data_IF_383981122323
#
_entry.id   IF_383981122323
#
_cell.length_a   1.000
_cell.length_b   1.000
_cell.length_c   1.000
_cell.angle_alpha   90.00
_cell.angle_beta   90.00
_cell.angle_gamma   90.00
#
_symmetry.space_group_name_H-M   'P 1'
#
loop_
_entity.id
_entity.type
_entity.pdbx_description
1 polymer ?
#
# COMPACT_ATOMS: atom_id res chain seq x y z
N UNK A 1 -23.41 -12.82 66.27
CA UNK A 1 -23.08 -11.37 65.94
C UNK A 1 -21.94 -12.01 64.15
N UNK A 2 -21.53 -13.13 64.18
CA UNK A 2 -20.94 -13.71 63.41
C UNK A 2 -21.24 -14.35 61.71
N UNK A 3 -22.69 -13.89 62.07
CA UNK A 3 -23.20 -14.30 60.72
C UNK A 3 -22.92 -13.00 59.52
N UNK A 4 -23.07 -11.34 59.97
CA UNK A 4 -23.32 -10.22 59.12
C UNK A 4 -21.51 -9.79 58.74
N UNK A 5 -20.72 -10.55 59.01
CA UNK A 5 -19.22 -9.93 58.69
C UNK A 5 -19.37 -11.15 57.33
N UNK A 6 -19.12 -12.40 57.58
CA UNK A 6 -19.45 -13.14 55.96
C UNK A 6 -20.03 -12.80 55.28
N UNK A 7 -21.29 -12.30 55.03
CA UNK A 7 -22.17 -11.68 54.25
C UNK A 7 -21.64 -10.65 53.19
N UNK A 8 -20.36 -9.40 53.83
CA UNK A 8 -20.25 -8.93 53.78
C UNK A 8 -19.37 -9.12 52.50
N UNK A 9 -18.03 -9.88 53.38
CA UNK A 9 -17.02 -10.23 52.56
C UNK A 9 -17.35 -10.72 51.25
N UNK A 10 -18.00 -11.65 51.05
CA UNK A 10 -18.24 -12.95 50.25
C UNK A 10 -19.20 -11.74 49.26
N UNK A 11 -19.62 -10.84 48.90
CA UNK A 11 -19.87 -9.68 48.43
C UNK A 11 -19.17 -8.72 48.10
N UNK A 12 -18.02 -8.61 48.67
CA UNK A 12 -16.89 -7.58 48.26
C UNK A 12 -16.00 -8.20 47.22
N UNK A 13 -15.60 -9.88 47.43
CA UNK A 13 -14.96 -10.74 46.45
C UNK A 13 -15.90 -11.05 45.38
N UNK A 14 -16.82 -10.94 45.33
CA UNK A 14 -17.83 -11.34 44.29
C UNK A 14 -18.31 -9.97 43.45
N UNK A 15 -18.18 -9.14 44.10
CA UNK A 15 -18.07 -8.09 42.95
C UNK A 15 -16.29 -7.28 42.38
N UNK A 16 -15.28 -7.53 42.95
CA UNK A 16 -13.93 -7.29 42.69
C UNK A 16 -13.90 -8.69 41.47
N UNK A 17 -14.10 -10.24 41.76
CA UNK A 17 -14.15 -11.43 40.56
C UNK A 17 -14.78 -10.22 39.22
N UNK A 18 -16.17 -9.92 39.47
CA UNK A 18 -16.89 -9.39 38.81
C UNK A 18 -16.51 -7.95 37.63
N UNK A 19 -15.48 -7.45 38.35
CA UNK A 19 -14.95 -5.96 38.40
C UNK A 19 -13.59 -6.85 37.26
N UNK A 20 -12.95 -7.87 37.52
CA UNK A 20 -11.56 -8.26 36.71
C UNK A 20 -12.38 -8.90 35.77
N UNK A 21 -13.11 -9.79 35.73
CA UNK A 21 -14.21 -10.41 34.51
C UNK A 21 -14.37 -9.18 33.56
N UNK A 22 -14.68 -8.21 33.72
CA UNK A 22 -15.17 -6.76 32.88
C UNK A 22 -14.27 -5.94 32.55
N UNK A 23 -12.81 -6.51 32.79
CA UNK A 23 -11.41 -5.78 32.25
C UNK A 23 -10.45 -6.87 31.56
N UNK A 24 -11.42 -7.95 31.03
CA UNK A 24 -11.06 -8.59 30.04
C UNK A 24 -11.86 -8.30 28.78
N UNK A 25 -11.92 -6.93 28.57
CA UNK A 25 -12.13 -6.40 27.11
C UNK A 25 -10.78 -6.54 25.99
N UNK A 26 -11.17 -7.39 25.33
CA UNK A 26 -10.46 -7.95 23.92
C UNK A 26 -10.21 -6.94 23.60
N UNK A 27 -8.69 -7.18 23.71
CA UNK A 27 -7.67 -5.98 23.10
C UNK A 27 -7.44 -6.96 21.72
N UNK A 28 -8.35 -6.46 20.62
CA UNK A 28 -8.32 -6.87 19.44
C UNK A 28 -7.23 -6.10 18.99
N UNK A 29 -6.13 -6.81 19.36
CA UNK A 29 -4.83 -6.40 18.48
C UNK A 29 -5.27 -6.08 17.02
N UNK A 30 -5.45 -4.84 16.59
CA UNK A 30 -6.41 -4.52 15.35
C UNK A 30 -4.84 -4.13 14.43
N UNK A 31 -4.72 -5.37 13.72
CA UNK A 31 -3.79 -4.73 12.81
C UNK A 31 -3.86 -3.74 11.75
N UNK A 32 -2.84 -2.67 12.38
CA UNK A 32 -2.66 -1.74 11.34
C UNK A 32 -2.76 -1.75 10.57
N UNK A 33 -3.82 -2.33 9.40
CA UNK A 33 -3.91 -2.28 7.85
C UNK A 33 -3.82 -0.70 7.25
N UNK A 34 -3.23 -0.75 6.30
CA UNK A 34 -3.07 0.76 5.52
C UNK A 34 -4.13 0.69 4.63
N UNK A 35 -4.99 2.19 4.97
CA UNK A 35 -6.12 2.12 3.91
C UNK A 35 -5.79 2.49 2.74
N UNK A 36 -4.93 1.08 1.72
CA UNK A 36 -5.04 1.61 0.44
C UNK A 36 -6.23 1.55 -0.45
N UNK A 37 -6.20 2.65 -1.37
CA UNK A 37 -6.79 2.70 -2.47
C UNK A 37 -7.09 0.92 -3.47
N UNK A 38 -7.52 1.24 -4.54
CA UNK A 38 -7.68 -0.39 -5.29
C UNK A 38 -6.31 -0.51 -6.39
N UNK A 39 -5.08 0.70 -5.88
CA UNK A 39 -4.31 0.34 -6.88
C UNK A 39 -4.55 -0.25 -8.60
N UNK A 40 -5.46 0.93 -9.06
CA UNK A 40 -5.98 0.35 -10.71
C UNK A 40 -5.05 1.27 -11.31
N UNK A 41 -4.19 0.20 -12.40
CA UNK A 41 -3.67 0.29 -13.02
C UNK A 41 -4.79 -0.12 -14.56
N UNK A 42 -3.92 0.43 -15.22
CA UNK A 42 -4.64 0.20 -17.07
C UNK A 42 -3.05 0.66 -17.86
N UNK A 43 -2.90 -0.59 -18.94
CA UNK A 43 -1.76 -0.29 -19.19
C UNK A 43 -1.80 -1.05 -21.24
N UNK A 44 -1.41 -0.29 -22.05
CA UNK A 44 -1.15 -0.63 -23.52
C UNK A 44 -0.48 -1.97 -23.77
N UNK A 45 -0.68 -3.31 -23.92
CA UNK A 45 -0.51 -4.20 -24.29
C UNK A 45 -0.17 -4.73 -26.05
N UNK A 46 -1.46 -4.06 -26.54
CA UNK A 46 -0.87 -3.80 -28.15
C UNK A 46 -1.67 -2.74 -28.45
N UNK A 47 -1.60 -2.38 -29.82
CA UNK A 47 -2.34 -1.74 -30.29
C UNK A 47 -4.03 -2.07 -30.29
N UNK A 48 -4.40 -3.61 -30.03
CA UNK A 48 -6.08 -3.39 -29.98
C UNK A 48 -6.54 -3.99 -28.54
N UNK A 49 -5.71 -3.90 -27.37
CA UNK A 49 -5.96 -4.33 -26.27
C UNK A 49 -5.03 -3.72 -25.17
N UNK A 50 -6.12 -3.39 -24.08
CA UNK A 50 -5.29 -2.94 -22.65
C UNK A 50 -5.97 -3.49 -21.46
N UNK A 51 -4.53 -4.40 -21.09
CA UNK A 51 -4.91 -4.80 -19.62
C UNK A 51 -5.23 -3.97 -18.22
N UNK A 52 -6.16 -4.20 -17.50
CA UNK A 52 -6.60 -3.63 -16.66
C UNK A 52 -6.45 -4.21 -15.05
N UNK A 53 -5.98 -4.01 -14.14
CA UNK A 53 -5.23 -4.74 -12.71
C UNK A 53 -5.98 -3.77 -11.80
N UNK A 54 -6.33 -4.71 -10.61
CA UNK A 54 -6.87 -3.79 -9.26
C UNK A 54 -6.57 -4.75 -8.18
N UNK A 55 -6.53 -4.48 -6.64
CA UNK A 55 -6.45 -5.61 -5.87
C UNK A 55 -7.37 -5.48 -5.12
N UNK A 56 -7.98 -6.57 -4.27
CA UNK A 56 -9.23 -6.97 -3.55
C UNK A 56 -7.89 -6.52 -2.05
N UNK A 57 -9.03 -5.53 -1.31
CA UNK A 57 -8.70 -4.88 0.05
C UNK A 57 -8.57 -6.10 0.76
N UNK A 58 -7.81 -6.26 1.59
CA UNK A 58 -7.41 -7.17 3.06
C UNK A 58 -8.49 -6.81 4.18
N UNK A 59 -9.61 -5.64 3.78
CA UNK A 59 -10.96 -5.73 4.24
C UNK A 59 -12.69 -5.88 4.03
N UNK A 60 -12.40 -6.38 3.05
CA UNK A 60 -13.19 -7.01 1.99
C UNK A 60 -13.38 -8.37 2.08
N UNK A 61 -14.52 -9.05 2.33
CA UNK A 61 -15.17 -10.18 2.28
C UNK A 61 -15.11 -10.80 1.21
N UNK A 62 -14.39 -12.45 1.78
CA UNK A 62 -13.75 -13.29 0.38
C UNK A 62 -14.94 -13.75 -0.45
N UNK A 63 -16.47 -12.84 -0.87
CA UNK A 63 -17.17 -13.21 -1.55
C UNK A 63 -17.59 -11.88 -3.12
N UNK A 64 -16.85 -11.02 -2.08
CA UNK A 64 -16.70 -9.63 -3.11
C UNK A 64 -16.71 -9.95 -4.11
N UNK A 65 -17.08 -9.02 -4.94
CA UNK A 65 -16.98 -8.63 -6.81
C UNK A 65 -16.96 -7.65 -7.35
N UNK A 66 -16.91 -7.65 -8.77
CA UNK A 66 -16.37 -6.13 -9.30
C UNK A 66 -16.98 -6.35 -10.24
N UNK A 67 -17.47 -4.78 -10.37
CA UNK A 67 -17.45 -4.38 -12.04
C UNK A 67 -16.39 -3.59 -12.32
N UNK A 68 -16.36 -3.45 -13.81
CA UNK A 68 -15.27 -2.69 -14.32
C UNK A 68 -15.65 -1.80 -15.35
N UNK A 69 -15.37 -0.34 -15.14
CA UNK A 69 -15.39 0.42 -16.25
C UNK A 69 -15.15 1.09 -16.94
N UNK A 70 -15.15 1.78 -18.47
CA UNK A 70 -13.99 2.12 -19.34
C UNK A 70 -14.48 3.70 -19.43
N UNK A 71 -15.04 4.61 -19.40
CA UNK A 71 -15.46 6.01 -19.59
C UNK A 71 -17.36 5.98 -18.70
N UNK A 72 -16.84 5.53 -17.70
CA UNK A 72 -18.54 5.19 -17.42
C UNK A 72 -19.57 4.28 -17.85
N UNK A 73 -18.69 3.15 -18.93
CA UNK A 73 -19.38 2.29 -19.76
C UNK A 73 -19.20 0.92 -18.75
N UNK A 74 -19.65 0.23 -18.18
CA UNK A 74 -19.59 -1.06 -17.67
C UNK A 74 -19.13 -1.84 -18.72
N UNK A 75 -18.06 -2.72 -18.33
CA UNK A 75 -17.27 -4.01 -19.85
C UNK A 75 -17.76 -4.76 -20.03
N UNK A 76 -18.64 -5.83 -18.59
CA UNK A 76 -19.24 -6.58 -18.64
C UNK A 76 -20.75 -7.26 -17.98
N UNK A 77 -21.09 -7.60 -18.83
CA UNK A 77 -22.44 -8.37 -17.94
C UNK A 77 -22.68 -8.40 -16.24
N UNK A 78 -21.68 -9.73 -16.50
CA UNK A 78 -22.05 -10.01 -15.39
C UNK A 78 -20.44 -9.45 -14.18
N UNK A 79 -20.72 -9.30 -12.56
CA UNK A 79 -19.30 -8.75 -12.14
C UNK A 79 -18.30 -9.69 -12.40
N UNK A 80 -16.49 -9.48 -12.22
CA UNK A 80 -16.05 -10.44 -11.64
C UNK A 80 -15.93 -10.89 -10.41
N UNK A 81 -16.06 -12.17 -10.61
CA UNK A 81 -16.04 -12.91 -8.55
C UNK A 81 -14.19 -13.82 -8.63
N UNK A 82 -13.60 -13.98 -9.57
CA UNK A 82 -12.46 -15.25 -9.33
C UNK A 82 -11.70 -14.44 -10.03
N UNK A 83 -11.29 -13.62 -10.36
CA UNK A 83 -9.61 -12.36 -10.73
C UNK A 83 -10.31 -10.87 -10.47
N UNK A 84 -9.09 -10.31 -10.32
CA UNK A 84 -8.55 -9.04 -10.33
C UNK A 84 -8.30 -8.04 -11.68
N UNK A 85 -8.33 -8.66 -12.54
CA UNK A 85 -7.52 -8.03 -13.67
C UNK A 85 -8.92 -8.37 -14.97
N UNK A 86 -8.71 -7.86 -15.88
CA UNK A 86 -9.38 -7.90 -17.58
C UNK A 86 -8.53 -7.34 -18.18
N UNK A 87 -8.63 -7.97 -19.68
CA UNK A 87 -8.13 -7.36 -20.93
C UNK A 87 -9.08 -7.13 -21.76
N UNK A 88 -9.38 -5.66 -21.79
CA UNK A 88 -10.29 -4.91 -22.75
C UNK A 88 -9.53 -4.74 -23.60
N UNK A 89 -10.67 -5.52 -24.99
CA UNK A 89 -9.90 -5.10 -26.87
C UNK A 89 -10.78 -3.63 -26.90
N UNK A 90 -9.74 -2.72 -27.23
CA UNK A 90 -9.78 -1.20 -27.52
C UNK A 90 -8.66 -0.93 -28.14
N UNK A 91 -9.08 -0.37 -28.85
CA UNK A 91 -8.09 0.25 -30.09
C UNK A 91 -7.63 1.76 -29.12
N UNK A 92 -8.41 2.34 -28.54
CA UNK A 92 -8.45 4.00 -28.08
C UNK A 92 -7.96 3.62 -26.79
N UNK A 93 -7.28 4.63 -25.94
CA UNK A 93 -7.36 4.81 -24.75
C UNK A 93 -8.36 5.57 -23.97
N UNK A 94 -9.17 4.90 -22.53
CA UNK A 94 -10.04 5.42 -21.94
C UNK A 94 -9.75 5.70 -20.69
N UNK A 95 -10.09 6.08 -19.83
CA UNK A 95 -10.19 6.01 -18.37
C UNK A 95 -11.08 5.17 -17.74
N UNK A 96 -10.10 4.18 -16.97
CA UNK A 96 -11.08 3.10 -15.74
C UNK A 96 -11.39 3.41 -14.48
N UNK A 97 -12.30 2.88 -14.21
CA UNK A 97 -12.94 2.66 -12.69
C UNK A 97 -13.41 1.11 -12.23
N UNK A 98 -13.32 0.73 -11.19
CA UNK A 98 -13.55 -0.21 -10.89
C UNK A 98 -14.72 -0.04 -9.19
N UNK A 99 -15.61 -0.65 -9.16
CA UNK A 99 -16.42 -0.73 -8.22
C UNK A 99 -16.37 -2.51 -7.29
N UNK A 100 -16.58 -1.94 -6.10
CA UNK A 100 -16.62 -3.28 -5.28
C UNK A 100 -18.21 -3.68 -5.25
N UNK A 101 -18.22 -4.86 -5.38
CA UNK A 101 -19.79 -5.38 -4.57
C UNK A 101 -19.99 -6.29 -3.30
N UNK A 102 -20.52 -5.88 -2.46
CA UNK A 102 -20.62 -6.30 -1.19
C UNK A 102 -22.00 -6.45 -0.42
N UNK A 103 -22.26 -7.63 -0.77
CA UNK A 103 -23.64 -8.08 -0.15
C UNK A 103 -24.81 -7.78 -0.95
N UNK A 104 -24.52 -7.36 -2.52
CA UNK A 104 -25.19 -7.48 -3.60
C UNK A 104 -25.34 -5.95 -3.60
N UNK A 105 -24.48 -5.00 -3.05
CA UNK A 105 -24.23 -3.72 -3.09
C UNK A 105 -23.43 -3.31 -3.80
N UNK A 106 -23.53 -2.02 -4.93
CA UNK A 106 -22.15 -1.90 -5.60
C UNK A 106 -21.97 -0.49 -4.75
N UNK A 107 -20.67 -0.24 -4.47
CA UNK A 107 -19.73 0.30 -3.66
C UNK A 107 -19.77 1.53 -4.70
N UNK A 108 -18.90 3.07 -3.82
CA UNK A 108 -18.51 4.17 -4.98
C UNK A 108 -17.50 3.31 -5.53
N UNK A 109 -17.47 4.28 -6.77
CA UNK A 109 -16.15 4.24 -7.72
C UNK A 109 -15.06 4.50 -7.17
N UNK A 110 -13.64 3.54 -7.59
CA UNK A 110 -12.64 3.62 -7.06
C UNK A 110 -11.65 5.03 -7.97
N UNK A 111 -10.36 5.34 -7.18
CA UNK A 111 -9.86 6.06 -7.76
C UNK A 111 -9.59 5.82 -9.53
N UNK A 112 -9.26 6.74 -10.26
CA UNK A 112 -9.56 6.33 -12.04
C UNK A 112 -7.99 6.30 -12.23
N UNK A 113 -8.00 4.95 -12.90
CA UNK A 113 -6.52 4.94 -13.77
C UNK A 113 -6.69 5.26 -15.45
N UNK A 114 -5.87 5.93 -15.99
CA UNK A 114 -5.31 6.53 -17.14
C UNK A 114 -4.58 5.18 -18.00
N UNK A 115 -4.74 5.41 -18.60
CA UNK A 115 -3.93 3.93 -19.53
C UNK A 115 -2.19 4.57 -20.08
N UNK A 116 -1.37 3.74 -19.45
CA UNK A 116 0.26 3.55 -19.67
C UNK A 116 0.52 3.08 -21.22
N UNK A 117 1.09 4.06 -21.70
CA UNK A 117 1.74 3.66 -23.40
C UNK A 117 2.16 2.17 -23.06
N UNK A 118 3.24 2.45 -21.95
CA UNK A 118 3.74 0.78 -21.94
C UNK A 118 3.58 0.09 -20.76
N UNK A 119 4.36 -1.02 -20.93
CA UNK A 119 3.92 -1.66 -19.56
C UNK A 119 4.58 -1.86 -18.54
N UNK A 120 5.05 -0.66 -18.34
CA UNK A 120 5.34 -0.26 -16.81
C UNK A 120 5.56 1.46 -17.32
N UNK A 121 5.99 2.31 -15.73
CA UNK A 121 5.96 3.39 -15.32
C UNK A 121 7.00 3.80 -15.25
N UNK A 122 7.69 5.08 -15.86
CA UNK A 122 9.25 5.21 -15.61
C UNK A 122 8.62 6.48 -14.51
N UNK A 123 10.05 6.26 -13.09
CA UNK A 123 9.45 6.99 -12.62
C UNK A 123 10.57 8.29 -12.53
N UNK A 124 10.57 9.03 -13.15
CA UNK A 124 11.95 10.12 -13.28
C UNK A 124 12.17 10.85 -11.55
N UNK A 125 13.49 10.08 -11.13
CA UNK A 125 14.65 10.47 -9.32
C UNK A 125 15.52 11.12 -9.70
N UNK A 126 15.41 11.98 -8.61
CA UNK A 126 16.44 13.13 -8.82
C UNK A 126 17.95 12.56 -7.26
N UNK A 127 18.90 11.99 -8.49
CA UNK A 127 20.12 11.28 -8.47
C UNK A 127 20.88 12.40 -7.33
N UNK A 128 21.33 11.93 -6.35
CA UNK A 128 22.06 12.86 -5.17
C UNK A 128 23.48 13.13 -6.03
N UNK A 129 23.75 14.10 -5.64
CA UNK A 129 24.98 14.90 -5.95
C UNK A 129 26.41 13.73 -5.74
N UNK A 130 26.87 13.58 -6.54
CA UNK A 130 28.25 12.57 -6.13
C UNK A 130 29.31 13.32 -5.17
N UNK A 131 30.46 12.84 -4.71
CA UNK A 131 31.28 13.71 -3.69
C UNK A 131 32.73 12.98 -4.01
N UNK A 132 33.62 13.60 -2.88
CA UNK A 132 34.55 13.05 -3.22
C UNK A 132 35.18 12.78 -1.35
N UNK A 133 36.05 11.42 -1.12
CA UNK A 133 36.19 11.39 0.81
C UNK A 133 37.30 12.27 0.90
N UNK A 134 37.97 12.08 2.57
CA UNK A 134 39.32 12.40 2.42
C UNK A 134 40.12 12.03 1.99
N UNK A 135 39.89 10.78 1.55
CA UNK A 135 41.31 10.14 0.85
C UNK A 135 41.74 10.36 -0.44
N UNK A 136 40.83 11.08 -1.22
CA UNK A 136 40.57 11.42 -2.57
C UNK A 136 39.92 10.48 -3.39
N UNK A 137 38.72 9.82 -2.97
CA UNK A 137 37.82 8.96 -3.50
C UNK A 137 36.75 9.66 -3.85
N UNK A 138 36.58 9.17 -5.52
CA UNK A 138 35.49 10.14 -6.02
C UNK A 138 34.64 9.27 -5.88
N UNK A 139 33.76 9.84 -6.04
CA UNK A 139 31.92 8.59 -5.50
C UNK A 139 30.89 9.46 -6.48
N UNK A 140 29.89 8.37 -6.75
CA UNK A 140 28.31 8.88 -7.39
C UNK A 140 27.64 8.06 -7.16
N UNK A 141 26.56 8.52 -6.80
CA UNK A 141 25.05 7.06 -6.34
C UNK A 141 24.76 6.57 -7.82
N UNK A 142 23.70 5.40 -7.11
CA UNK A 142 22.95 4.80 -7.57
C UNK A 142 21.92 4.22 -7.46
N UNK A 143 20.71 3.99 -7.74
CA UNK A 143 19.46 2.70 -7.01
C UNK A 143 20.00 1.59 -6.66
N UNK A 144 19.94 1.28 -5.01
CA UNK A 144 20.35 -0.35 -4.71
C UNK A 144 19.13 -0.88 -4.35
N UNK A 145 18.18 -0.49 -3.43
CA UNK A 145 17.25 -1.20 -3.04
C UNK A 145 15.84 -0.37 -2.93
N UNK A 146 14.73 -0.61 -3.11
CA UNK A 146 13.54 -0.19 -3.11
C UNK A 146 12.23 -0.82 -2.24
N UNK A 147 11.51 0.00 -1.51
CA UNK A 147 10.64 -0.36 -1.26
C UNK A 147 9.41 0.28 -1.09
N UNK A 148 7.71 0.14 -0.53
CA UNK A 148 6.81 0.62 -0.90
C UNK A 148 5.99 0.88 0.69
N UNK A 149 5.28 1.72 0.57
CA UNK A 149 4.43 2.06 1.90
C UNK A 149 3.56 3.34 1.28
N UNK A 150 2.45 3.16 2.20
CA UNK A 150 1.74 4.35 1.93
C UNK A 150 2.01 5.78 3.07
N UNK A 151 2.82 6.74 2.41
CA UNK A 151 3.39 6.96 4.15
C UNK A 151 2.55 8.25 4.03
N UNK A 152 1.78 9.42 3.27
CA UNK A 152 1.14 10.61 3.65
C UNK A 152 -0.36 10.15 3.67
N UNK A 153 -0.74 8.81 3.48
CA UNK A 153 -1.65 8.24 4.21
C UNK A 153 -3.28 8.65 2.85
N UNK A 154 -2.75 8.89 1.66
CA UNK A 154 -3.73 9.23 0.45
C UNK A 154 -3.91 7.82 -0.49
N UNK A 155 -3.93 6.51 0.30
CA UNK A 155 -4.18 5.48 -0.09
C UNK A 155 -3.18 4.75 -1.18
N UNK A 156 -2.53 5.28 -2.10
CA UNK A 156 -1.55 5.25 -2.98
C UNK A 156 -0.10 4.75 -2.53
N UNK A 157 0.86 3.97 -3.05
CA UNK A 157 1.83 3.94 -2.65
C UNK A 157 3.00 4.64 -2.89
N UNK A 158 3.90 5.05 -2.05
CA UNK A 158 5.00 6.00 -2.33
C UNK A 158 5.97 4.85 -2.32
N UNK A 159 6.96 5.16 -3.25
CA UNK A 159 8.13 4.48 -3.31
C UNK A 159 9.80 4.99 -2.69
N UNK A 160 10.32 3.89 -1.41
CA UNK A 160 11.52 4.25 -0.55
C UNK A 160 12.45 3.59 -1.36
N UNK A 161 13.41 5.12 -1.95
CA UNK A 161 14.68 4.61 -2.39
C UNK A 161 16.20 4.22 -1.84
N UNK A 162 16.67 3.36 -1.75
CA UNK A 162 18.38 3.76 -1.29
C UNK A 162 18.93 3.74 -2.46
N UNK A 163 19.68 5.06 -2.07
CA UNK A 163 20.75 5.65 -2.91
C UNK A 163 22.33 4.70 -2.18
N UNK A 164 22.78 3.99 -2.83
CA UNK A 164 24.20 3.86 -2.59
C UNK A 164 25.48 4.36 -3.37
N UNK A 165 26.32 4.83 -2.35
CA UNK A 165 27.74 5.29 -3.02
C UNK A 165 28.69 4.48 -3.62
N UNK A 166 29.21 4.90 -5.01
CA UNK A 166 29.77 3.55 -6.28
C UNK A 166 30.75 3.49 -4.86
N UNK A 167 31.29 4.23 -3.92
CA UNK A 167 32.21 3.76 -2.94
C UNK A 167 32.08 3.05 -1.83
N UNK A 168 30.56 2.48 -1.84
CA UNK A 168 30.04 1.78 -0.39
C UNK A 168 31.27 0.43 -0.08
N UNK A 169 31.30 0.34 1.41
CA UNK A 169 32.25 -0.69 1.78
C UNK A 169 30.90 -1.36 2.43
N UNK A 170 31.24 -3.03 2.68
CA UNK A 170 31.02 -3.76 4.42
C UNK A 170 30.87 -3.13 5.05
N UNK A 171 30.50 -2.70 6.49
CA UNK A 171 30.97 -2.61 7.68
C UNK A 171 32.35 -3.22 8.49
N UNK A 172 32.07 -4.32 7.87
CA UNK A 172 34.06 -4.88 8.19
C UNK A 172 35.02 -4.04 7.72
N UNK A 173 34.73 -3.51 6.61
CA UNK A 173 36.01 -2.92 5.84
C UNK A 173 36.36 -1.87 6.31
N UNK A 174 37.61 -1.51 6.45
CA UNK A 174 38.04 0.09 7.07
C UNK A 174 38.19 1.20 5.71
N UNK A 175 37.89 2.32 5.94
CA UNK A 175 37.95 3.68 5.27
C UNK A 175 36.95 4.21 5.12
N UNK A 176 36.99 5.09 4.53
CA UNK A 176 35.96 6.25 3.69
C UNK A 176 34.90 5.53 2.95
N UNK A 177 33.68 6.02 3.10
CA UNK A 177 32.53 5.70 2.05
C UNK A 177 31.93 7.31 1.96
N UNK A 178 30.66 7.47 0.97
CA UNK A 178 29.69 8.90 0.77
C UNK A 178 28.46 8.14 1.73
N UNK A 179 28.10 8.78 2.18
CA UNK A 179 26.24 8.59 3.15
C UNK A 179 25.52 7.97 1.95
N UNK A 180 24.98 7.37 2.73
CA UNK A 180 23.87 6.65 2.41
C UNK A 180 22.43 7.43 2.16
N UNK A 181 22.14 7.61 1.25
CA UNK A 181 20.40 8.29 1.20
C UNK A 181 18.97 7.50 1.03
N UNK A 182 18.28 7.87 1.65
CA UNK A 182 16.76 7.34 1.63
C UNK A 182 15.64 8.40 0.79
N UNK A 183 15.38 8.16 -0.01
CA UNK A 183 14.36 8.74 -1.02
C UNK A 183 12.52 8.23 -0.94
N UNK A 184 11.72 9.35 -0.30
CA UNK A 184 10.19 9.25 -0.82
C UNK A 184 10.00 9.78 -2.29
N UNK A 185 9.36 8.96 -3.18
CA UNK A 185 8.79 9.69 -4.13
C UNK A 185 7.35 8.89 -4.34
N UNK A 186 6.24 9.77 -4.65
CA UNK A 186 5.35 9.53 -5.34
C UNK A 186 5.51 9.00 -6.65
N UNK A 187 4.29 8.14 -7.52
CA UNK A 187 4.45 7.56 -8.62
C UNK A 187 4.19 8.61 -9.51
N UNK A 188 4.38 9.96 -9.26
CA UNK A 188 4.56 10.91 -10.56
C UNK A 188 6.37 11.33 -10.51
N UNK A 189 6.67 11.28 -9.76
CA UNK A 189 8.05 11.41 -9.60
C UNK A 189 8.08 12.52 -8.70
N UNK A 190 7.56 12.77 -8.13
CA UNK A 190 7.15 13.69 -6.99
C UNK A 190 7.63 13.04 -5.72
N UNK A 191 9.07 13.74 -5.35
CA UNK A 191 10.26 13.53 -4.32
C UNK A 191 9.44 14.65 -2.66
N UNK A 192 9.12 13.18 -2.34
CA UNK A 192 8.51 13.89 -1.07
C UNK A 192 9.86 14.44 -0.03
N UNK A 193 10.75 13.70 0.37
CA UNK A 193 11.99 13.82 1.50
C UNK A 193 12.94 13.09 0.72
N UNK A 194 14.28 13.21 0.97
CA UNK A 194 15.45 12.99 1.53
C UNK A 194 16.18 12.68 2.92
#
# INVERSE_FOLDING_TARGET
>A
MKQKTTSIFLKKTAFLVLFLFGITSQIHAQRTVEKLNRGLVAMRLNTNQVYVGWRMLGTEPTDVSYNLYCNDVKLAESPFTATTNFTHNSTTNGTYTVRAIINGIEEPSSETASVWANQYLDIAMQIPAGGTTPDNVVYTYSVNDCSVGDVDGDGQYEIFVKWDPSNAKDNSQSGYTGNVFIDCYRLDGTRLWR
#
